data_IF_162067790238
#
_entry.id   IF_162067790238
#
_cell.length_a   1.000
_cell.length_b   1.000
_cell.length_c   1.000
_cell.angle_alpha   90.00
_cell.angle_beta   90.00
_cell.angle_gamma   90.00
#
_symmetry.space_group_name_H-M   'P 1'
#
loop_
_entity.id
_entity.type
_entity.pdbx_description
1 polymer ?
#
# COMPACT_ATOMS: atom_id res chain seq x y z
N UNK A 1 18.13 -6.33 12.96
CA UNK A 1 18.04 -6.01 11.43
C UNK A 1 16.92 -6.19 10.17
N UNK A 2 16.43 -7.53 10.67
CA UNK A 2 15.31 -8.27 9.30
C UNK A 2 13.93 -7.49 10.09
N UNK A 3 13.58 -7.17 11.37
CA UNK A 3 12.66 -6.78 12.14
C UNK A 3 12.26 -5.31 11.65
N UNK A 4 13.80 -4.76 12.58
CA UNK A 4 13.66 -3.26 11.56
C UNK A 4 13.38 -2.90 10.46
N UNK A 5 13.88 -3.25 9.37
CA UNK A 5 13.83 -3.26 8.18
C UNK A 5 12.02 -3.69 7.62
N UNK A 6 11.43 -4.52 8.02
CA UNK A 6 9.93 -4.81 8.10
C UNK A 6 8.84 -3.22 8.56
N UNK A 7 9.65 -3.47 10.01
CA UNK A 7 8.72 -1.73 10.85
C UNK A 7 9.13 -0.76 9.70
N UNK A 8 10.45 -0.38 9.29
CA UNK A 8 10.83 0.33 8.59
C UNK A 8 10.13 0.23 7.13
N UNK A 9 9.75 -0.71 6.23
CA UNK A 9 8.71 -0.34 5.11
C UNK A 9 7.43 -0.17 5.23
N UNK A 10 7.28 -0.84 6.62
CA UNK A 10 5.70 -0.18 6.94
C UNK A 10 5.53 1.51 7.17
N UNK A 11 6.44 2.13 7.89
CA UNK A 11 6.69 3.18 8.38
C UNK A 11 6.81 4.38 6.78
N UNK A 12 8.00 3.68 6.26
CA UNK A 12 8.20 4.51 4.60
C UNK A 12 6.99 4.42 3.47
N UNK A 13 6.06 3.43 3.81
CA UNK A 13 5.19 3.30 2.72
C UNK A 13 3.67 4.03 3.08
N UNK A 14 3.93 5.32 4.25
CA UNK A 14 2.54 5.68 4.27
C UNK A 14 3.20 7.11 3.77
N UNK A 15 2.46 7.38 2.50
CA UNK A 15 2.50 9.01 2.01
C UNK A 15 2.36 9.82 2.57
N UNK A 16 3.27 10.40 2.78
CA UNK A 16 2.76 12.49 3.49
C UNK A 16 1.51 12.61 3.29
N UNK A 17 1.15 12.57 2.17
CA UNK A 17 -0.32 12.23 1.67
C UNK A 17 -1.30 11.77 1.99
N UNK A 18 -1.02 10.71 2.15
CA UNK A 18 -2.02 9.54 2.99
C UNK A 18 -2.45 10.43 4.71
N UNK A 19 -1.56 10.65 5.28
CA UNK A 19 -1.62 11.41 6.62
C UNK A 19 -2.56 12.63 6.72
N UNK A 20 -2.38 13.32 5.18
CA UNK A 20 -3.05 14.08 5.13
C UNK A 20 -4.92 14.43 4.67
N UNK A 21 -4.48 13.31 3.76
CA UNK A 21 -6.06 13.51 3.61
C UNK A 21 -6.37 11.32 3.43
N UNK A 22 -7.23 11.42 4.22
CA UNK A 22 -7.31 9.88 4.51
C UNK A 22 -8.78 9.42 4.14
N UNK A 23 -9.15 9.83 2.97
CA UNK A 23 -9.93 9.95 2.08
C UNK A 23 -9.75 9.46 0.36
N UNK A 24 -8.99 9.77 -0.20
CA UNK A 24 -7.97 9.68 -1.34
C UNK A 24 -8.13 8.21 -1.96
N UNK A 25 -9.16 8.01 -3.11
CA UNK A 25 -8.73 6.67 -3.21
C UNK A 25 -8.08 6.31 -4.16
N UNK A 26 -6.60 7.70 -4.28
CA UNK A 26 -5.19 7.02 -5.11
C UNK A 26 -4.11 6.66 -4.23
N UNK A 27 -4.05 6.83 -3.12
CA UNK A 27 -3.04 6.43 -2.17
C UNK A 27 -2.65 5.26 -2.54
N UNK A 28 -0.92 5.09 -2.26
CA UNK A 28 0.15 3.97 -2.65
C UNK A 28 -0.90 2.73 -1.39
N UNK A 29 -1.12 3.09 -0.11
CA UNK A 29 -2.05 1.96 0.72
C UNK A 29 -3.50 1.19 -0.19
N UNK A 30 -4.08 1.89 -0.77
CA UNK A 30 -5.52 1.93 -1.65
C UNK A 30 -5.39 1.02 -2.50
N UNK A 31 -4.06 1.53 -3.46
CA UNK A 31 -3.92 0.67 -4.48
C UNK A 31 -3.40 -0.53 -4.11
N UNK A 32 -2.64 -0.91 -3.11
CA UNK A 32 -1.88 -2.07 -2.29
C UNK A 32 -3.51 -3.02 -2.07
N UNK A 33 -4.08 -2.28 -1.36
CA UNK A 33 -5.09 -2.89 -0.96
C UNK A 33 -5.85 -3.56 -2.27
N UNK A 34 -6.29 -2.74 -3.42
CA UNK A 34 -7.05 -3.07 -4.72
C UNK A 34 -5.88 -4.61 -4.82
N UNK A 35 -4.52 -4.26 -5.25
CA UNK A 35 -4.04 -5.66 -5.80
C UNK A 35 -4.25 -6.64 -4.67
N UNK A 36 -4.49 -6.52 -3.03
CA UNK A 36 -4.43 -7.73 -2.16
C UNK A 36 -5.50 -8.27 -3.35
N UNK A 37 -7.14 -7.67 -3.01
CA UNK A 37 -7.79 -8.21 -3.24
C UNK A 37 -7.97 -8.83 -4.69
N UNK A 38 -7.29 -8.30 -5.24
CA UNK A 38 -6.89 -8.86 -6.91
C UNK A 38 -6.51 -10.26 -6.62
N UNK A 39 -5.66 -10.50 -5.90
CA UNK A 39 -4.83 -11.72 -5.88
C UNK A 39 -5.89 -12.65 -4.98
N UNK A 40 -6.12 -12.46 -4.08
CA UNK A 40 -7.23 -13.25 -2.77
C UNK A 40 -8.60 -13.45 -3.12
N UNK A 41 -9.20 -12.39 -3.87
CA UNK A 41 -10.82 -12.72 -4.22
C UNK A 41 -10.44 -13.24 -5.23
N UNK A 42 -9.95 -12.50 -6.10
CA UNK A 42 -10.18 -13.18 -7.88
C UNK A 42 -9.11 -14.38 -7.96
N UNK A 43 -7.74 -14.09 -8.37
CA UNK A 43 -6.87 -15.12 -8.32
C UNK A 43 -7.02 -16.46 -7.59
N UNK A 44 -7.21 -16.59 -6.19
CA UNK A 44 -7.37 -17.37 -5.18
C UNK A 44 -8.75 -17.98 -5.00
N UNK A 45 -9.61 -17.41 -4.89
CA UNK A 45 -11.04 -17.65 -4.62
C UNK A 45 -12.00 -18.11 -6.00
N UNK A 46 -11.37 -17.42 -7.07
CA UNK A 46 -12.34 -17.09 -8.32
C UNK A 46 -13.96 -16.21 -7.90
N UNK A 47 -13.44 -15.31 -7.43
CA UNK A 47 -14.93 -14.66 -7.13
C UNK A 47 -14.95 -13.77 -8.01
N UNK A 48 -15.72 -13.77 -8.95
CA UNK A 48 -16.40 -13.22 -10.33
C UNK A 48 -16.96 -12.19 -10.03
N UNK A 49 -17.86 -11.93 -8.85
CA UNK A 49 -18.19 -10.66 -8.82
C UNK A 49 -17.22 -9.55 -8.33
N UNK A 50 -16.14 -9.86 -8.23
CA UNK A 50 -15.10 -8.99 -7.15
C UNK A 50 -14.22 -8.60 -8.71
N UNK A 51 -14.41 -9.17 -9.76
CA UNK A 51 -14.01 -8.57 -11.25
C UNK A 51 -14.96 -7.15 -11.44
N UNK A 52 -16.02 -6.98 -11.29
CA UNK A 52 -17.02 -6.37 -11.90
C UNK A 52 -16.43 -5.10 -10.68
N UNK A 53 -16.43 -5.47 -9.90
CA UNK A 53 -16.06 -4.18 -8.75
C UNK A 53 -14.58 -3.36 -9.17
N UNK A 54 -13.88 -4.71 -8.91
CA UNK A 54 -12.61 -3.91 -9.20
C UNK A 54 -11.52 -3.23 -10.31
N UNK A 55 -12.02 -3.73 -11.63
CA UNK A 55 -11.99 -3.87 -13.10
C UNK A 55 -12.90 -2.32 -13.69
N UNK A 56 -11.79 -1.71 -14.62
CA UNK A 56 -12.54 -0.77 -15.81
C UNK A 56 -12.84 -1.74 -16.55
N UNK A 57 -14.56 -1.18 -17.59
CA UNK A 57 -14.97 -1.78 -18.41
C UNK A 57 -13.71 -1.90 -19.91
N UNK A 58 -13.16 -0.91 -19.83
CA UNK A 58 -11.76 -1.52 -20.39
C UNK A 58 -10.61 -2.12 -20.27
N UNK A 59 -10.64 -2.54 -19.17
CA UNK A 59 -9.71 -3.49 -18.46
C UNK A 59 -9.04 -4.76 -19.61
N UNK A 60 -7.83 -4.64 -19.56
CA UNK A 60 -7.45 -5.31 -20.85
C UNK A 60 -5.85 -6.09 -19.58
N UNK A 61 -5.92 -7.38 -19.89
CA UNK A 61 -5.17 -8.65 -19.44
C UNK A 61 -4.45 -9.16 -20.28
N UNK A 62 -3.09 -8.96 -20.48
CA UNK A 62 -1.94 -9.90 -21.29
C UNK A 62 -1.53 -10.58 -20.16
N UNK A 63 -0.82 -11.58 -20.80
CA UNK A 63 -0.10 -13.04 -20.78
C UNK A 63 0.89 -13.65 -21.43
N UNK A 64 1.77 -14.10 -21.83
CA UNK A 64 2.66 -14.56 -22.91
C UNK A 64 1.76 -15.75 -23.36
N UNK A 65 1.18 -16.24 -22.77
CA UNK A 65 0.36 -17.91 -23.54
C UNK A 65 -0.37 -17.75 -24.38
N UNK A 66 -1.11 -16.27 -24.71
CA UNK A 66 -2.12 -16.01 -25.03
C UNK A 66 -1.58 -14.84 -26.04
N UNK A 67 -1.71 -14.73 -27.57
CA UNK A 67 -1.59 -13.64 -28.66
C UNK A 67 -1.94 -12.66 -28.43
N UNK A 68 -3.86 -12.90 -28.04
CA UNK A 68 -3.85 -11.64 -27.87
C UNK A 68 -4.40 -11.63 -26.38
N UNK A 69 -4.88 -10.02 -25.81
CA UNK A 69 -5.43 -9.89 -24.28
C UNK A 69 -6.62 -10.24 -24.38
N UNK A 70 -6.68 -10.50 -23.31
CA UNK A 70 -8.02 -10.52 -22.96
C UNK A 70 -8.93 -9.42 -22.46
N UNK A 71 -9.94 -8.76 -23.21
CA UNK A 71 -10.59 -7.63 -23.04
C UNK A 71 -11.75 -7.49 -21.75
N UNK A 72 -11.80 -6.63 -21.30
CA UNK A 72 -12.74 -6.11 -19.93
C UNK A 72 -12.91 -7.30 -19.16
N UNK A 73 -13.69 -6.89 -18.15
CA UNK A 73 -14.16 -8.64 -17.21
C UNK A 73 -14.49 -9.15 -17.44
N UNK A 74 -15.44 -9.53 -18.59
CA UNK A 74 -15.90 -10.46 -19.23
C UNK A 74 -14.94 -11.73 -19.87
N UNK A 75 -13.95 -11.10 -20.23
CA UNK A 75 -12.72 -12.14 -20.88
C UNK A 75 -11.81 -12.54 -19.54
N UNK A 76 -11.67 -11.58 -18.74
CA UNK A 76 -10.62 -11.87 -17.53
C UNK A 76 -11.74 -12.76 -16.80
N UNK A 77 -13.44 -13.11 -16.71
CA UNK A 77 -13.84 -14.18 -15.88
C UNK A 77 -13.18 -15.57 -16.43
N UNK A 78 -13.29 -15.18 -18.24
CA UNK A 78 -13.42 -16.78 -18.84
C UNK A 78 -12.25 -17.28 -18.30
N UNK A 79 -10.97 -16.54 -18.25
CA UNK A 79 -9.85 -16.72 -18.09
C UNK A 79 -9.65 -17.57 -16.08
N UNK A 80 -10.10 -16.84 -15.58
CA UNK A 80 -10.29 -17.18 -14.28
C UNK A 80 -10.83 -18.45 -13.85
N UNK A 81 -12.00 -18.86 -14.77
CA UNK A 81 -12.81 -20.18 -14.59
C UNK A 81 -12.03 -21.18 -15.28
N UNK A 82 -11.45 -20.92 -16.53
CA UNK A 82 -10.59 -21.52 -17.24
C UNK A 82 -9.36 -22.21 -15.72
N UNK A 83 -8.83 -21.20 -15.58
CA UNK A 83 -7.35 -21.74 -14.61
C UNK A 83 -7.99 -22.46 -13.24
N UNK A 84 -9.17 -21.96 -12.81
CA UNK A 84 -9.94 -22.71 -11.59
C UNK A 84 -10.35 -23.97 -12.14
N UNK A 85 -10.94 -23.96 -13.10
CA UNK A 85 -11.12 -25.37 -13.70
C UNK A 85 -10.11 -26.34 -13.70
N UNK A 86 -9.16 -25.92 -14.21
CA UNK A 86 -7.77 -26.80 -14.77
C UNK A 86 -7.18 -27.12 -13.28
N UNK A 87 -7.04 -25.90 -12.39
CA UNK A 87 -6.25 -26.00 -11.07
C UNK A 87 -7.02 -25.47 -10.09
N UNK A 88 -7.94 -26.31 -9.77
CA UNK A 88 -9.18 -25.86 -8.30
C UNK A 88 -8.32 -25.71 -7.35
N UNK A 89 -7.33 -26.11 -6.39
CA UNK A 89 -6.58 -25.94 -5.66
C UNK A 89 -5.45 -24.75 -5.49
N UNK A 90 -5.61 -24.14 -6.80
CA UNK A 90 -4.35 -23.03 -7.40
C UNK A 90 -4.54 -21.71 -6.42
N UNK A 91 -3.31 -21.86 -5.75
CA UNK A 91 -2.64 -20.32 -4.47
C UNK A 91 -2.07 -19.47 -5.10
N UNK A 92 -2.07 -18.23 -5.48
CA UNK A 92 -1.10 -17.32 -5.31
C UNK A 92 -0.48 -16.60 -3.91
N UNK A 93 0.70 -17.12 -3.79
CA UNK A 93 1.39 -16.06 -2.35
C UNK A 93 2.05 -15.08 -2.65
N UNK A 94 1.41 -13.60 -2.69
CA UNK A 94 2.14 -13.30 -2.96
C UNK A 94 3.44 -12.37 -1.83
N UNK A 95 4.65 -12.35 -2.39
CA UNK A 95 5.88 -12.46 -1.16
C UNK A 95 6.22 -10.60 -1.74
N UNK A 96 5.73 -9.94 -2.35
CA UNK A 96 6.22 -8.68 -2.46
C UNK A 96 5.42 -7.90 -3.53
N UNK A 97 4.75 -6.47 -2.55
CA UNK A 97 3.91 -5.60 -3.51
C UNK A 97 4.71 -4.37 -3.35
N UNK A 98 4.88 -3.58 -4.65
CA UNK A 98 5.07 -2.16 -4.48
C UNK A 98 4.76 -1.48 -5.70
N UNK A 99 4.81 0.13 -4.90
CA UNK A 99 3.75 0.63 -5.98
C UNK A 99 4.97 1.47 -6.68
N UNK A 100 4.54 2.32 -7.63
CA UNK A 100 5.00 3.49 -8.29
C UNK A 100 4.08 4.07 -8.96
N UNK A 101 3.76 5.50 -8.95
CA UNK A 101 2.18 5.76 -9.46
C UNK A 101 1.26 5.25 -9.48
N UNK A 102 0.69 4.94 -10.80
CA UNK A 102 -0.39 3.84 -10.80
C UNK A 102 0.02 2.90 -10.92
N UNK A 103 1.29 2.60 -10.60
CA UNK A 103 1.72 0.98 -10.85
C UNK A 103 1.85 0.36 -9.95
N UNK A 104 1.44 -1.09 -9.85
CA UNK A 104 1.30 -1.92 -8.68
C UNK A 104 1.96 -3.02 -9.20
N UNK A 105 3.37 -2.94 -8.46
CA UNK A 105 4.08 -4.39 -9.12
C UNK A 105 3.80 -5.60 -8.11
N UNK A 106 3.40 -6.91 -8.36
CA UNK A 106 3.19 -8.08 -7.22
C UNK A 106 4.36 -8.94 -7.92
N UNK A 107 5.23 -9.63 -7.07
CA UNK A 107 5.98 -10.40 -7.14
C UNK A 107 5.19 -11.81 -6.75
N UNK A 108 4.79 -13.11 -7.10
CA UNK A 108 3.84 -14.03 -6.08
C UNK A 108 4.63 -15.49 -6.63
N UNK A 109 4.65 -16.14 -6.08
CA UNK A 109 4.66 -17.68 -5.95
C UNK A 109 3.22 -18.37 -5.95
N UNK A 110 3.18 -18.99 -7.42
CA UNK A 110 1.98 -19.86 -7.98
C UNK A 110 2.03 -21.44 -7.53
N UNK A 111 1.06 -22.12 -6.65
CA UNK A 111 1.17 -23.44 -6.71
C UNK A 111 -0.12 -24.20 -6.86
N UNK A 112 -0.45 -25.30 -7.39
CA UNK A 112 -1.42 -25.82 -7.41
C UNK A 112 -1.52 -27.00 -8.13
N UNK A 113 -2.51 -28.20 -8.52
CA UNK A 113 -2.25 -29.37 -9.25
C UNK A 113 -3.28 -29.54 -10.15
N UNK A 114 -2.69 -30.24 -11.27
CA UNK A 114 -3.53 -30.13 -12.29
C UNK A 114 -4.56 -31.36 -12.56
N UNK A 115 -5.51 -31.30 -11.96
CA UNK A 115 -6.46 -32.69 -11.53
C UNK A 115 -8.01 -32.20 -11.84
N UNK A 116 -8.04 -30.53 -12.13
CA UNK A 116 -9.75 -30.80 -12.68
C UNK A 116 -9.99 -30.90 -14.13
N UNK A 117 -10.56 -29.81 -15.12
CA UNK A 117 -10.39 -29.64 -16.66
C UNK A 117 -9.62 -29.54 -17.14
N UNK A 118 -9.37 -30.00 -18.70
CA UNK A 118 -8.04 -29.74 -19.74
C UNK A 118 -7.79 -28.65 -19.52
N UNK A 119 -6.51 -28.33 -19.06
CA UNK A 119 -5.93 -27.06 -19.64
C UNK A 119 -5.51 -26.47 -21.01
N UNK A 120 -6.86 -25.73 -20.87
CA UNK A 120 -6.91 -24.81 -22.39
C UNK A 120 -5.53 -24.06 -23.13
N UNK A 121 -5.20 -24.56 -24.20
CA UNK A 121 -3.61 -23.83 -24.16
C UNK A 121 -3.77 -23.32 -26.05
N UNK A 122 -3.04 -22.75 -26.76
CA UNK A 122 -2.79 -22.18 -27.56
C UNK A 122 -2.26 -23.33 -29.18
N UNK A 123 -2.12 -24.33 -28.54
CA UNK A 123 -1.33 -25.58 -29.05
C UNK A 123 -2.56 -26.69 -28.67
N UNK A 124 -3.43 -26.28 -28.27
CA UNK A 124 -4.25 -27.38 -27.64
C UNK A 124 -4.60 -27.77 -26.26
N UNK A 125 -5.36 -28.56 -25.96
CA UNK A 125 -6.03 -29.10 -24.79
C UNK A 125 -4.90 -29.79 -23.95
N UNK A 126 -4.81 -29.57 -22.72
CA UNK A 126 -3.53 -30.75 -22.30
C UNK A 126 -4.29 -31.25 -20.66
N UNK A 127 -4.95 -32.81 -20.83
CA UNK A 127 -5.66 -33.41 -20.41
C UNK A 127 -4.93 -32.80 -18.25
N UNK A 128 -5.86 -33.91 -17.31
CA UNK A 128 -5.26 -32.87 -16.26
C UNK A 128 -4.40 -34.57 -15.77
N UNK A 129 -2.76 -34.21 -15.53
CA UNK A 129 -1.50 -34.90 -15.26
C UNK A 129 -1.49 -35.11 -13.84
N UNK A 130 -2.42 -35.10 -13.09
CA UNK A 130 -2.33 -35.00 -11.78
C UNK A 130 -1.12 -34.50 -10.85
N UNK A 131 -0.46 -34.08 -11.52
CA UNK A 131 0.89 -33.72 -11.14
C UNK A 131 0.55 -32.09 -10.20
N UNK A 132 1.14 -31.51 -9.07
CA UNK A 132 1.48 -30.33 -8.85
C UNK A 132 2.45 -29.54 -9.15
N UNK A 133 2.36 -28.69 -9.21
CA UNK A 133 3.34 -27.18 -9.86
C UNK A 133 3.52 -26.26 -8.30
N UNK A 134 4.72 -25.65 -8.41
CA UNK A 134 5.25 -24.63 -8.16
C UNK A 134 6.08 -23.57 -8.76
N UNK A 135 5.45 -22.37 -9.26
CA UNK A 135 6.15 -21.65 -10.14
C UNK A 135 6.11 -20.30 -9.39
N UNK A 136 7.31 -19.22 -10.16
CA UNK A 136 7.42 -17.73 -9.39
C UNK A 136 6.68 -16.85 -11.31
N UNK A 137 5.95 -16.05 -10.39
CA UNK A 137 5.11 -14.80 -11.19
C UNK A 137 5.71 -13.45 -11.06
N UNK A 138 5.47 -12.70 -12.24
CA UNK A 138 5.58 -11.11 -11.03
C UNK A 138 3.97 -10.69 -12.46
N UNK A 139 3.59 -9.58 -11.69
CA UNK A 139 2.28 -9.05 -12.20
C UNK A 139 2.36 -7.56 -12.20
N UNK A 140 1.94 -6.78 -13.39
CA UNK A 140 2.05 -5.27 -13.09
C UNK A 140 0.64 -5.01 -13.15
N UNK A 141 -0.19 -3.88 -12.56
CA UNK A 141 -1.28 -3.67 -12.20
C UNK A 141 -1.19 -2.25 -12.13
N UNK A 142 -1.74 -1.54 -13.50
CA UNK A 142 -2.18 -0.36 -13.88
C UNK A 142 -3.27 0.11 -13.03
N UNK A 143 -3.23 1.06 -11.81
CA UNK A 143 -4.73 1.22 -10.82
C UNK A 143 -5.27 2.86 -11.09
N UNK A 144 -6.21 3.53 -11.85
CA UNK A 144 -6.83 4.48 -11.95
C UNK A 144 -8.38 4.80 -11.65
N UNK A 145 -8.28 5.67 -11.00
CA UNK A 145 -9.51 5.99 -9.59
C UNK A 145 -10.01 5.23 -9.25
N UNK A 146 -9.47 4.06 -8.70
CA UNK A 146 -9.58 2.93 -7.72
C UNK A 146 -9.62 1.78 -8.55
N UNK A 147 -10.31 1.32 -9.81
CA UNK A 147 -10.23 0.99 -10.84
C UNK A 147 -8.80 -0.11 -11.42
N UNK A 148 -8.53 -0.93 -11.54
CA UNK A 148 -7.51 -1.83 -12.68
C UNK A 148 -7.51 -1.89 -13.67
N UNK A 149 -6.98 -0.91 -14.44
CA UNK A 149 -7.65 -0.62 -16.18
C UNK A 149 -6.61 -1.49 -17.17
N UNK A 150 -5.29 -2.42 -16.54
CA UNK A 150 -4.51 -2.79 -17.11
C UNK A 150 -3.25 -4.00 -16.27
N UNK A 151 -3.46 -5.54 -16.51
CA UNK A 151 -2.81 -6.32 -15.46
C UNK A 151 -1.69 -7.06 -17.02
N UNK A 152 -0.84 -6.50 -17.35
CA UNK A 152 0.51 -7.54 -17.60
C UNK A 152 1.20 -8.55 -16.43
N UNK A 153 0.83 -10.00 -16.92
CA UNK A 153 1.48 -11.00 -15.82
C UNK A 153 2.46 -11.53 -16.99
N UNK A 154 3.41 -12.24 -16.36
CA UNK A 154 4.50 -13.25 -16.42
C UNK A 154 4.91 -13.95 -15.21
N UNK A 155 4.66 -15.19 -15.69
CA UNK A 155 4.59 -16.32 -15.28
C UNK A 155 6.10 -17.15 -15.54
N UNK A 156 6.31 -18.02 -14.89
CA UNK A 156 7.13 -19.32 -15.43
C UNK A 156 6.93 -20.55 -15.61
N UNK A 157 6.07 -20.06 -16.91
CA UNK A 157 5.23 -21.28 -18.04
C UNK A 157 6.15 -22.23 -18.56
N UNK A 158 7.23 -22.59 -18.94
CA UNK A 158 8.43 -23.32 -18.83
C UNK A 158 8.61 -24.16 -17.73
N UNK A 159 8.15 -23.79 -16.64
CA UNK A 159 8.51 -24.48 -15.21
C UNK A 159 7.19 -25.23 -15.20
N UNK A 160 6.38 -24.47 -15.34
CA UNK A 160 4.52 -25.19 -15.27
C UNK A 160 4.61 -26.45 -16.10
N UNK A 161 4.53 -26.10 -17.30
CA UNK A 161 4.32 -26.74 -18.50
C UNK A 161 5.78 -28.40 -18.37
N UNK A 162 7.03 -27.95 -17.68
CA UNK A 162 7.85 -29.13 -17.64
C UNK A 162 7.51 -30.34 -16.18
N UNK A 163 6.63 -29.10 -14.75
CA UNK A 163 6.50 -29.84 -13.41
C UNK A 163 4.96 -30.35 -14.12
N UNK A 164 4.02 -30.73 -14.89
CA UNK A 164 2.62 -30.70 -15.32
C UNK A 164 3.29 -32.05 -16.36
N UNK A 165 4.18 -32.43 -17.32
CA UNK A 165 4.47 -33.42 -17.83
C UNK A 165 4.61 -33.22 -19.21
N UNK A 166 3.98 -31.67 -19.62
CA UNK A 166 4.15 -31.60 -21.18
C UNK A 166 5.52 -31.91 -22.00
N UNK A 167 6.56 -30.65 -21.15
CA UNK A 167 7.88 -30.87 -21.97
C UNK A 167 8.71 -31.84 -21.28
N UNK A 168 9.94 -32.82 -20.86
CA UNK A 168 10.88 -33.47 -20.79
C UNK A 168 11.10 -32.56 -19.69
N UNK A 169 11.82 -32.79 -18.72
CA UNK A 169 12.63 -32.56 -17.23
C UNK A 169 14.24 -32.20 -18.38
N UNK A 170 14.57 -31.39 -18.29
CA UNK A 170 16.15 -31.62 -18.81
C UNK A 170 16.84 -32.18 -17.19
N UNK A 171 17.58 -33.59 -17.79
CA UNK A 171 18.73 -33.73 -16.74
C UNK A 171 19.31 -32.50 -15.82
N UNK A 172 19.46 -32.32 -14.81
CA UNK A 172 19.75 -31.22 -13.65
C UNK A 172 21.38 -31.93 -13.93
N UNK A 173 21.99 -31.70 -14.31
CA UNK A 173 23.80 -32.42 -14.62
C UNK A 173 24.43 -31.52 -13.12
N UNK A 174 23.88 -30.22 -12.44
CA UNK A 174 24.34 -29.47 -11.92
C UNK A 174 23.47 -29.23 -10.10
N UNK A 175 24.45 -29.64 -9.32
CA UNK A 175 23.82 -29.40 -7.96
C UNK A 175 23.15 -28.46 -7.36
N UNK A 176 22.31 -28.63 -6.62
CA UNK A 176 21.62 -27.31 -5.79
C UNK A 176 22.42 -26.11 -5.64
N UNK A 177 24.04 -26.54 -4.44
CA UNK A 177 24.66 -25.53 -4.32
C UNK A 177 25.75 -24.86 -5.32
N UNK A 178 25.71 -25.52 -6.75
CA UNK A 178 26.70 -25.14 -7.85
C UNK A 178 25.44 -24.41 -8.68
N UNK A 179 24.26 -24.47 -8.97
CA UNK A 179 23.06 -23.38 -9.00
C UNK A 179 23.07 -21.63 -8.42
N UNK A 180 23.45 -22.13 -6.71
CA UNK A 180 23.13 -21.03 -5.95
C UNK A 180 24.25 -20.64 -6.02
N UNK A 181 25.70 -20.64 -6.14
CA UNK A 181 26.92 -20.24 -6.49
C UNK A 181 26.81 -19.43 -7.90
N UNK A 182 26.29 -20.01 -8.99
CA UNK A 182 26.56 -19.60 -10.38
C UNK A 182 25.37 -18.04 -9.90
N UNK A 183 24.42 -18.42 -9.62
CA UNK A 183 23.28 -17.04 -9.45
C UNK A 183 23.86 -16.45 -8.47
N UNK A 184 24.81 -16.31 -7.65
CA UNK A 184 25.05 -15.13 -6.86
C UNK A 184 26.57 -14.68 -7.44
N UNK A 185 27.63 -15.09 -7.91
CA UNK A 185 28.21 -14.94 -8.79
C UNK A 185 27.37 -13.84 -10.30
N UNK A 186 26.74 -14.58 -10.81
CA UNK A 186 25.84 -13.72 -11.78
C UNK A 186 25.58 -12.14 -11.37
N UNK A 187 24.61 -12.51 -10.05
CA UNK A 187 24.34 -11.09 -9.33
C UNK A 187 25.16 -10.37 -9.16
N UNK A 188 26.49 -10.48 -8.32
CA UNK A 188 27.48 -10.01 -7.97
C UNK A 188 28.45 -9.22 -9.18
N UNK A 189 28.34 -9.77 -10.27
CA UNK A 189 29.32 -9.31 -11.35
C UNK A 189 28.56 -8.26 -12.05
N UNK A 190 26.85 -8.74 -12.34
CA UNK A 190 26.41 -8.37 -13.86
C UNK A 190 25.46 -7.18 -13.30
N UNK A 191 24.41 -7.51 -12.36
CA UNK A 191 23.20 -7.16 -11.79
C UNK A 191 23.74 -5.55 -10.64
N UNK A 192 24.82 -5.91 -9.86
CA UNK A 192 25.27 -4.74 -8.62
C UNK A 192 26.37 -4.02 -9.52
N UNK A 193 27.53 -4.85 -10.52
CA UNK A 193 28.29 -4.14 -11.39
C UNK A 193 29.46 -3.86 -10.89
N UNK A 194 29.53 -4.52 -9.40
CA UNK A 194 30.35 -4.12 -8.33
C UNK A 194 30.45 -3.21 -7.53
N UNK A 195 29.45 -2.43 -7.71
CA UNK A 195 28.87 -0.99 -7.00
C UNK A 195 27.87 -1.30 -5.44
N UNK A 196 28.49 -2.21 -4.83
CA UNK A 196 27.64 -3.02 -3.82
C UNK A 196 27.93 -1.59 -2.47
N UNK A 197 28.88 -1.13 -2.32
CA UNK A 197 29.40 -0.28 -1.72
C UNK A 197 28.74 1.52 -1.68
N UNK A 198 28.55 1.60 -2.95
CA UNK A 198 27.74 2.84 -3.91
C UNK A 198 26.68 2.93 -3.32
N UNK A 199 25.70 1.97 -3.66
CA UNK A 199 24.19 1.15 -2.89
C UNK A 199 24.10 1.37 -1.45
N UNK A 200 25.11 0.92 -0.51
CA UNK A 200 25.01 1.09 0.58
C UNK A 200 25.08 2.51 0.74
N UNK A 201 26.22 3.71 0.38
CA UNK A 201 26.28 5.04 0.71
C UNK A 201 25.17 5.90 0.31
N UNK A 202 24.42 5.49 -1.13
CA UNK A 202 23.22 6.09 -0.94
C UNK A 202 22.23 6.00 -0.31
N UNK A 203 22.19 4.27 0.54
CA UNK A 203 20.76 3.73 1.59
C UNK A 203 21.70 4.82 2.78
N UNK A 204 23.36 4.77 3.16
CA UNK A 204 22.93 5.78 4.65
C UNK A 204 22.40 7.47 4.12
N UNK A 205 23.38 7.92 2.92
CA UNK A 205 22.91 9.23 2.80
C UNK A 205 21.14 8.99 2.61
N UNK A 206 20.37 8.32 2.36
CA UNK A 206 19.03 8.44 2.42
C UNK A 206 18.06 8.47 3.46
N UNK A 207 19.22 7.92 4.78
CA UNK A 207 19.10 7.76 6.02
C UNK A 207 19.25 8.81 6.63
N UNK A 208 20.45 9.55 6.08
CA UNK A 208 20.82 10.78 6.94
C UNK A 208 19.60 12.21 6.83
N UNK A 209 19.12 12.13 5.27
CA UNK A 209 17.99 12.72 5.24
C UNK A 209 16.86 12.86 5.86
N UNK A 210 16.69 11.62 5.77
CA UNK A 210 15.55 11.45 6.46
C UNK A 210 15.17 11.98 7.80
N UNK A 211 16.69 11.60 8.69
CA UNK A 211 16.74 11.91 9.86
C UNK A 211 16.94 13.56 9.96
N UNK A 212 17.59 13.91 9.46
CA UNK A 212 17.37 15.57 9.28
C UNK A 212 15.98 16.32 8.96
N UNK A 213 14.68 15.64 8.11
CA UNK A 213 13.98 16.14 8.11
C UNK A 213 13.08 16.00 8.95
N UNK A 214 12.75 14.40 9.49
CA UNK A 214 12.34 14.43 10.84
C UNK A 214 12.30 15.43 12.24
N UNK A 215 13.88 15.88 12.43
CA UNK A 215 14.29 16.79 13.55
C UNK A 215 13.94 18.06 12.98
N UNK A 216 13.73 18.53 11.51
CA UNK A 216 13.50 20.03 11.12
C UNK A 216 11.76 20.20 11.21
N UNK A 217 11.45 18.69 11.12
CA UNK A 217 9.68 18.55 11.57
C UNK A 217 9.44 18.94 12.82
N UNK A 218 10.03 18.37 13.64
CA UNK A 218 9.84 18.33 15.46
C UNK A 218 10.31 19.49 15.46
N UNK A 219 11.43 20.50 15.80
CA UNK A 219 11.68 21.76 15.67
C UNK A 219 10.70 23.07 15.09
N UNK A 220 10.16 22.86 14.10
CA UNK A 220 8.96 23.93 13.45
C UNK A 220 8.21 23.24 14.03
N UNK A 221 7.59 21.85 14.74
CA UNK A 221 6.21 21.59 15.23
C UNK A 221 6.53 22.25 17.16
N UNK A 222 7.43 22.40 17.42
CA UNK A 222 7.92 23.32 18.58
C UNK A 222 7.96 24.47 18.99
N UNK A 223 8.33 25.06 17.69
CA UNK A 223 8.49 26.78 17.14
C UNK A 223 6.85 26.97 16.75
N UNK A 224 6.15 26.72 16.24
CA UNK A 224 4.09 26.62 15.72
C UNK A 224 3.87 26.66 17.20
N UNK A 225 4.37 25.64 18.23
CA UNK A 225 3.28 25.28 19.48
C UNK A 225 3.87 26.67 20.35
N UNK A 226 5.21 27.09 20.54
CA UNK A 226 5.53 28.10 21.34
C UNK A 226 4.76 29.33 21.02
N UNK A 227 5.10 29.72 19.43
CA UNK A 227 4.38 30.67 18.85
C UNK A 227 2.77 30.94 19.46
N UNK A 228 1.90 29.70 19.05
CA UNK A 228 0.70 29.92 19.52
C UNK A 228 0.41 30.25 20.97
N UNK A 229 0.98 29.09 21.87
CA UNK A 229 1.05 29.73 23.12
C UNK A 229 1.17 31.03 23.56
N UNK A 230 2.27 31.83 22.94
CA UNK A 230 2.74 33.12 23.57
C UNK A 230 1.50 34.24 22.69
N UNK A 231 0.89 34.15 21.43
CA UNK A 231 -0.20 34.55 21.16
C UNK A 231 -1.31 34.41 21.94
N UNK A 232 -2.15 33.07 21.80
CA UNK A 232 -2.81 33.22 23.01
C UNK A 232 -2.87 33.37 24.22
N UNK A 233 -1.91 33.57 24.98
CA UNK A 233 -1.83 34.24 26.14
C UNK A 233 -1.76 35.64 26.10
N UNK A 234 -1.31 36.19 25.14
CA UNK A 234 -1.20 37.97 25.01
C UNK A 234 -2.69 38.17 24.35
N UNK A 235 -3.60 37.38 23.73
CA UNK A 235 -4.80 37.90 23.08
C UNK A 235 -5.45 37.79 24.41
N UNK A 236 -5.62 36.58 25.38
CA UNK A 236 -6.11 36.20 26.13
C UNK A 236 -6.28 37.44 27.31
N UNK A 237 -4.72 37.91 27.64
CA UNK A 237 -4.54 39.29 28.52
C UNK A 237 -5.46 40.24 27.98
N UNK A 238 -5.11 40.60 26.33
CA UNK A 238 -5.80 41.56 25.87
C UNK A 238 -7.64 41.78 26.17
N UNK A 239 -7.78 40.13 25.66
CA UNK A 239 -9.38 40.21 26.04
C UNK A 239 -9.92 40.59 27.51
N UNK A 240 -9.55 39.86 28.52
CA UNK A 240 -9.45 40.55 29.89
C UNK A 240 -9.14 41.63 29.92
N UNK A 241 -8.60 42.56 29.74
CA UNK A 241 -8.59 43.54 29.79
C UNK A 241 -9.43 44.72 29.17
N UNK A 242 -10.00 44.37 28.32
CA UNK A 242 -10.87 44.94 27.53
C UNK A 242 -12.39 44.68 28.25
N UNK A 243 -12.61 43.33 28.55
CA UNK A 243 -13.75 43.12 29.13
C UNK A 243 -14.09 43.60 30.78
N UNK A 244 -12.68 43.43 31.60
CA UNK A 244 -13.09 44.48 32.63
C UNK A 244 -12.87 45.89 32.57
N UNK A 245 -12.88 46.44 31.23
CA UNK A 245 -13.47 48.03 31.31
C UNK A 245 -14.39 48.28 30.79
N UNK A 246 -14.84 47.10 30.53
CA UNK A 246 -17.08 47.07 29.80
C UNK A 246 -17.87 46.46 30.59
N UNK A 247 -17.35 45.64 31.59
CA UNK A 247 -18.26 45.09 32.25
C UNK A 247 -17.86 44.76 33.74
N UNK A 248 -18.76 45.52 34.68
CA UNK A 248 -18.75 45.39 36.33
C UNK A 248 -18.90 44.03 36.89
N UNK A 249 -18.82 42.86 36.10
CA UNK A 249 -18.89 41.49 36.72
C UNK A 249 -17.50 40.58 37.18
N UNK A 250 -17.84 39.78 38.40
CA UNK A 250 -16.66 39.42 38.53
C UNK A 250 -15.88 37.74 37.29
N UNK A 251 -16.29 38.20 36.27
CA UNK A 251 -16.13 36.95 35.29
C UNK A 251 -14.77 37.15 34.61
N UNK A 252 -14.01 36.16 34.70
CA UNK A 252 -12.48 36.49 33.83
C UNK A 252 -13.15 35.53 32.49
N UNK A 253 -12.82 36.32 31.52
CA UNK A 253 -12.65 35.55 30.06
C UNK A 253 -11.28 34.55 29.57
N UNK A 254 -11.11 33.44 28.58
CA UNK A 254 -10.39 32.75 28.96
C UNK A 254 -10.22 31.98 27.77
N UNK A 255 -9.37 31.87 26.54
CA UNK A 255 -9.43 31.07 25.23
C UNK A 255 -9.26 29.98 25.58
N UNK A 256 -10.16 29.06 24.82
CA UNK A 256 -9.76 27.35 25.10
C UNK A 256 -8.62 27.06 23.59
N UNK A 257 -8.19 26.14 23.62
CA UNK A 257 -6.99 25.88 22.63
C UNK A 257 -7.61 25.69 20.97
N UNK A 258 -8.61 26.43 20.84
CA UNK A 258 -9.46 26.44 19.52
C UNK A 258 -9.87 27.79 19.48
N UNK A 259 -9.22 28.72 20.27
CA UNK A 259 -9.36 30.32 20.55
C UNK A 259 -11.00 30.64 20.79
N UNK A 260 -12.04 29.52 20.82
CA UNK A 260 -13.00 29.82 22.02
C UNK A 260 -12.93 30.82 23.10
N UNK A 261 -13.95 31.92 23.13
CA UNK A 261 -13.70 32.63 24.67
C UNK A 261 -14.85 32.01 25.24
N UNK A 262 -14.37 31.65 26.21
CA UNK A 262 -15.37 31.63 28.01
C UNK A 262 -14.90 32.07 28.75
N UNK A 263 -16.40 32.29 29.64
CA UNK A 263 -16.36 33.38 31.00
C UNK A 263 -16.28 32.16 32.00
N UNK A 264 -14.87 32.18 32.94
CA UNK A 264 -14.99 31.72 34.22
C UNK A 264 -15.38 32.95 35.65
N UNK A 265 -15.38 32.06 36.27
CA UNK A 265 -15.62 32.96 37.87
C UNK A 265 -15.03 32.36 38.91
N UNK A 266 -14.59 32.68 40.26
CA UNK A 266 -13.57 32.59 40.93
C UNK A 266 -14.32 32.41 42.03
N UNK A 267 -15.15 31.41 42.58
CA UNK A 267 -15.73 31.32 43.75
C UNK A 267 -15.24 30.37 44.87
N UNK A 268 -14.64 31.00 46.00
CA UNK A 268 -14.48 30.22 46.94
C UNK A 268 -12.93 29.09 46.49
N UNK A 269 -11.84 29.99 45.73
CA UNK A 269 -10.93 29.38 45.26
C UNK A 269 -10.84 28.26 44.12
N UNK A 270 -12.41 28.24 44.07
CA UNK A 270 -12.53 27.20 42.73
C UNK A 270 -13.29 28.01 41.48
N UNK A 271 -12.11 27.35 40.33
CA UNK A 271 -12.63 28.08 38.76
C UNK A 271 -13.74 27.37 38.33
N UNK A 272 -14.72 27.57 38.00
CA UNK A 272 -16.49 27.13 37.36
C UNK A 272 -16.65 28.26 35.97
N UNK A 273 -16.99 27.43 34.96
CA UNK A 273 -17.43 27.76 33.47
C UNK A 273 -18.82 28.58 33.88
N UNK A 274 -18.85 29.89 33.78
CA UNK A 274 -20.25 30.77 33.44
C UNK A 274 -21.18 29.78 32.27
N UNK A 275 -22.16 29.44 32.51
CA UNK A 275 -23.15 29.09 31.67
C UNK A 275 -23.90 29.82 30.52
N UNK A 276 -23.73 29.44 29.01
CA UNK A 276 -23.84 30.42 28.23
C UNK A 276 -25.57 31.20 27.98
N UNK A 277 -26.35 30.91 29.06
CA UNK A 277 -27.49 31.74 29.03
C UNK A 277 -27.15 32.54 30.02
N UNK A 278 -26.52 33.51 30.42
CA UNK A 278 -26.38 35.22 30.90
C UNK A 278 -26.36 35.61 29.92
N UNK A 279 -26.91 36.59 29.79
CA UNK A 279 -27.15 38.15 28.53
C UNK A 279 -25.11 38.21 28.26
N UNK A 280 -24.93 38.32 29.13
CA UNK A 280 -23.09 38.95 28.85
C UNK A 280 -22.31 37.44 27.61
N UNK A 281 -22.82 36.42 27.59
CA UNK A 281 -22.83 36.00 26.74
C UNK A 281 -22.98 36.57 24.87
N UNK A 282 -23.59 37.35 25.15
CA UNK A 282 -24.36 38.22 23.90
C UNK A 282 -23.34 39.60 23.65
N UNK A 283 -22.12 39.78 24.94
CA UNK A 283 -21.55 40.63 24.84
C UNK A 283 -19.89 40.29 24.31
N UNK A 284 -19.93 39.13 24.12
CA UNK A 284 -18.61 38.41 23.64
C UNK A 284 -19.07 38.41 22.16
#
# INVERSE_FOLDING_TARGET
MVSVLKDLRRILNTDIVDLIYPHQKNSAEAKKAIARRYYQEILNKANLDVIDELMSPDFMFTIPTHPDPYYGPDGFKDLVTMLHGAFPDVQLEVKHLLVDGDTVVGHWLGSGTHIGSPLHTVKGDIPASGKGFLIDGVSWLKIVDGKIIESLANEDTLGLMRQIGVIPAIPSTTSPEASKAHSRQFFEEIITGGHIDQIAELVALAQRRIAAAQDAIERLTQVRMRLNQQFRSSLEKRVQEIFASISFTPYQPKLTDTYELQLTEHTAGKETLVAASTGENQIL
#
